data_IF_373478393813
#
_entry.id   IF_373478393813
#
_cell.length_a   1.000
_cell.length_b   1.000
_cell.length_c   1.000
_cell.angle_alpha   90.00
_cell.angle_beta   90.00
_cell.angle_gamma   90.00
#
_symmetry.space_group_name_H-M   'P 1'
#
loop_
_entity.id
_entity.type
_entity.pdbx_description
1 polymer ?
#
# COMPACT_ATOMS: atom_id res chain seq x y z
N UNK A 1 1.82 -15.74 37.67
CA UNK A 1 3.25 -16.47 37.85
C UNK A 1 3.57 -18.38 37.63
N UNK A 2 2.70 -19.07 38.79
CA UNK A 2 2.81 -19.96 38.50
C UNK A 2 2.92 -20.72 37.28
N UNK A 3 1.78 -19.93 36.59
CA UNK A 3 2.08 -21.08 34.83
C UNK A 3 2.69 -20.11 34.13
N UNK A 4 3.43 -19.05 34.41
CA UNK A 4 4.53 -18.45 33.67
C UNK A 4 5.96 -19.71 33.92
N UNK A 5 6.32 -19.88 35.53
CA UNK A 5 7.34 -20.79 35.96
C UNK A 5 6.94 -21.63 35.43
N UNK A 6 6.01 -22.61 34.77
CA UNK A 6 5.90 -24.01 34.43
C UNK A 6 6.31 -24.09 33.04
N UNK A 7 5.58 -23.10 31.93
CA UNK A 7 6.36 -22.80 30.37
C UNK A 7 7.92 -22.50 30.62
N UNK A 8 8.48 -21.66 31.83
CA UNK A 8 10.03 -21.72 31.51
C UNK A 8 10.60 -23.07 31.56
N UNK A 9 9.97 -23.85 32.69
CA UNK A 9 10.62 -25.06 32.92
C UNK A 9 10.56 -26.14 32.18
N UNK A 10 9.45 -26.43 31.30
CA UNK A 10 9.29 -26.82 29.65
C UNK A 10 10.06 -26.45 28.84
N UNK A 11 10.49 -25.34 28.68
CA UNK A 11 11.45 -24.63 27.53
C UNK A 11 12.44 -24.86 27.84
N UNK A 12 13.15 -25.13 29.55
CA UNK A 12 14.54 -25.53 29.42
C UNK A 12 14.42 -27.16 29.50
N UNK A 13 13.73 -27.56 29.33
CA UNK A 13 13.33 -28.67 29.07
C UNK A 13 13.87 -29.43 28.05
N UNK A 14 13.08 -28.54 26.78
CA UNK A 14 13.08 -29.03 25.63
C UNK A 14 13.91 -28.18 24.70
N UNK A 15 14.58 -27.34 25.30
CA UNK A 15 15.34 -26.31 24.32
C UNK A 15 16.05 -26.65 23.17
N UNK A 16 16.58 -28.39 23.57
CA UNK A 16 17.65 -28.96 22.68
C UNK A 16 16.62 -30.10 21.50
N UNK A 17 15.34 -29.74 21.49
CA UNK A 17 14.95 -31.04 20.76
C UNK A 17 13.53 -29.88 19.80
N UNK A 18 14.11 -29.70 18.29
CA UNK A 18 13.48 -29.05 17.52
C UNK A 18 12.08 -29.33 17.50
N UNK A 19 11.60 -30.82 17.41
CA UNK A 19 10.45 -31.20 16.75
C UNK A 19 9.75 -30.90 18.62
N UNK A 20 9.88 -30.66 19.53
CA UNK A 20 9.40 -30.22 20.79
C UNK A 20 8.93 -28.83 20.88
N UNK A 21 9.78 -28.32 20.10
CA UNK A 21 9.72 -26.38 20.10
C UNK A 21 8.48 -26.41 19.36
N UNK A 22 8.39 -26.86 18.31
CA UNK A 22 7.08 -26.60 17.51
C UNK A 22 6.13 -27.85 17.88
N UNK A 23 6.27 -28.52 18.15
CA UNK A 23 4.76 -29.95 18.72
C UNK A 23 3.84 -28.84 20.40
N UNK A 24 4.86 -28.50 21.06
CA UNK A 24 4.71 -28.06 22.67
C UNK A 24 3.78 -26.56 22.56
N UNK A 25 2.72 -26.49 22.93
CA UNK A 25 1.67 -25.46 22.52
C UNK A 25 1.66 -24.86 23.92
N UNK A 26 2.00 -23.56 24.08
CA UNK A 26 1.26 -22.51 25.30
C UNK A 26 0.09 -21.98 24.96
N UNK A 27 -0.43 -22.06 25.80
CA UNK A 27 -2.08 -21.37 26.17
C UNK A 27 -1.85 -20.10 26.53
N UNK A 28 -2.84 -19.04 26.21
CA UNK A 28 -2.52 -17.88 27.29
C UNK A 28 -1.17 -17.07 26.80
N UNK A 29 -1.27 -16.22 28.62
CA UNK A 29 -0.16 -14.77 28.59
C UNK A 29 1.17 -15.61 29.32
N UNK A 30 2.41 -15.33 28.28
CA UNK A 30 3.49 -15.47 28.73
C UNK A 30 3.98 -13.95 29.29
N UNK A 31 4.77 -13.97 30.13
CA UNK A 31 5.15 -12.95 31.13
C UNK A 31 6.88 -13.06 31.01
N UNK A 32 7.39 -11.73 30.24
CA UNK A 32 8.97 -11.13 30.85
C UNK A 32 9.14 -11.57 32.41
N UNK A 33 10.61 -11.48 32.49
CA UNK A 33 11.65 -11.00 31.51
C UNK A 33 12.34 -12.40 31.77
N UNK A 34 12.68 -13.73 32.02
CA UNK A 34 13.27 -14.46 31.87
C UNK A 34 13.71 -15.34 30.54
N UNK A 35 12.00 -14.58 29.83
CA UNK A 35 12.26 -15.49 27.97
C UNK A 35 11.48 -13.96 27.45
N UNK A 36 11.49 -14.45 26.33
CA UNK A 36 10.60 -13.52 25.05
C UNK A 36 8.89 -13.92 25.95
N UNK A 37 8.27 -12.50 26.26
CA UNK A 37 7.08 -12.44 26.10
C UNK A 37 5.75 -12.09 25.26
N UNK A 38 4.57 -12.85 25.49
CA UNK A 38 3.85 -12.33 24.93
C UNK A 38 3.41 -11.00 24.31
N UNK A 39 3.46 -9.93 25.79
CA UNK A 39 4.02 -8.85 25.22
C UNK A 39 4.65 -8.06 23.95
N UNK A 40 5.87 -8.80 24.57
CA UNK A 40 7.16 -8.42 23.52
C UNK A 40 6.82 -8.32 22.24
N UNK A 41 6.51 -9.60 21.69
CA UNK A 41 5.97 -10.22 20.39
C UNK A 41 4.76 -9.20 20.00
N UNK A 42 4.08 -8.71 20.86
CA UNK A 42 2.75 -7.99 20.12
C UNK A 42 3.24 -6.44 20.16
N UNK A 43 4.40 -6.13 21.41
CA UNK A 43 4.49 -4.82 20.79
C UNK A 43 5.79 -4.44 19.74
N UNK A 44 6.23 -5.16 19.52
CA UNK A 44 7.25 -5.61 18.25
C UNK A 44 6.50 -5.25 17.06
N UNK A 45 5.57 -6.11 16.64
CA UNK A 45 4.84 -6.01 15.52
C UNK A 45 3.55 -5.10 15.67
N UNK A 46 3.18 -4.44 16.51
CA UNK A 46 2.27 -3.59 16.79
C UNK A 46 2.95 -2.11 16.62
N UNK A 47 4.64 -1.81 16.80
CA UNK A 47 5.15 -0.90 16.67
C UNK A 47 5.66 -0.88 15.01
N UNK A 48 6.00 -2.09 14.66
CA UNK A 48 6.67 -2.29 13.42
C UNK A 48 5.65 -1.97 12.30
N UNK A 49 4.48 -2.37 12.73
CA UNK A 49 3.17 -2.73 11.56
C UNK A 49 2.75 -0.82 11.85
N UNK A 50 2.86 0.26 12.70
CA UNK A 50 2.53 1.44 12.80
C UNK A 50 4.00 2.05 12.04
N UNK A 51 4.84 1.89 11.92
CA UNK A 51 6.06 2.21 11.59
C UNK A 51 5.95 2.42 9.99
N UNK A 52 5.09 1.19 9.66
CA UNK A 52 5.15 0.48 7.75
C UNK A 52 3.76 1.63 7.49
N UNK A 53 3.28 1.67 8.20
CA UNK A 53 1.53 2.16 7.60
C UNK A 53 2.23 3.78 7.77
N UNK A 54 2.78 4.27 8.79
CA UNK A 54 3.22 5.59 8.78
C UNK A 54 3.95 6.03 7.66
N UNK A 55 4.80 5.21 7.30
CA UNK A 55 5.88 5.47 5.38
C UNK A 55 4.89 5.98 4.75
N UNK A 56 3.94 4.81 4.40
CA UNK A 56 2.91 4.48 3.68
C UNK A 56 2.31 5.62 3.15
N UNK A 57 1.76 6.82 4.44
CA UNK A 57 1.01 7.77 4.92
C UNK A 57 1.13 8.92 4.78
N UNK A 58 2.95 9.41 4.91
CA UNK A 58 3.04 10.45 4.11
C UNK A 58 2.96 11.05 3.17
N UNK A 59 1.81 10.89 2.44
CA UNK A 59 1.75 11.36 0.98
C UNK A 59 0.76 12.25 0.50
N UNK A 60 0.12 13.03 2.38
CA UNK A 60 -0.81 13.97 1.44
C UNK A 60 -1.03 15.46 2.32
N UNK A 61 -1.10 16.58 1.63
CA UNK A 61 -0.84 17.75 1.97
C UNK A 61 -2.74 17.87 2.76
N UNK A 62 -2.65 18.54 3.74
CA UNK A 62 -3.98 18.65 5.05
C UNK A 62 -4.55 19.74 3.69
N UNK A 63 -5.80 20.10 3.32
CA UNK A 63 -6.37 20.81 2.39
C UNK A 63 -7.26 21.81 3.61
N UNK A 64 -6.67 22.94 3.36
CA UNK A 64 -7.15 24.12 3.87
C UNK A 64 -8.50 24.37 4.37
N UNK A 65 -8.53 24.90 5.41
CA UNK A 65 -10.29 24.86 5.97
C UNK A 65 -11.14 23.65 6.94
N UNK A 66 -10.27 22.08 6.63
CA UNK A 66 -10.71 20.93 7.16
C UNK A 66 -10.54 20.86 8.96
N UNK A 67 -12.24 20.38 9.57
CA UNK A 67 -12.16 20.20 10.95
C UNK A 67 -11.14 18.89 11.32
N UNK A 68 -10.62 19.23 12.28
CA UNK A 68 -9.50 17.92 13.01
C UNK A 68 -10.39 16.42 13.21
N UNK A 69 -11.83 16.71 12.95
CA UNK A 69 -12.07 15.41 12.97
C UNK A 69 -12.17 14.84 11.57
N UNK A 70 -12.44 15.54 10.45
CA UNK A 70 -12.38 15.37 9.27
C UNK A 70 -11.28 14.83 8.65
N UNK A 71 -9.63 15.42 9.12
CA UNK A 71 -8.44 15.30 9.56
C UNK A 71 -8.75 13.76 9.94
N UNK A 72 -8.75 13.22 11.13
CA UNK A 72 -8.45 12.10 11.75
C UNK A 72 -8.89 11.28 10.99
N UNK A 73 -10.23 11.16 10.59
CA UNK A 73 -11.07 9.88 10.31
C UNK A 73 -10.58 9.61 9.00
N UNK A 74 -9.96 10.94 7.76
CA UNK A 74 -9.26 10.34 6.79
C UNK A 74 -8.17 9.89 6.95
N UNK A 75 -7.19 10.11 7.94
CA UNK A 75 -6.15 9.69 8.31
C UNK A 75 -6.20 8.14 8.72
N UNK A 76 -7.24 7.58 9.44
CA UNK A 76 -7.75 6.44 9.99
C UNK A 76 -7.79 5.75 8.78
N UNK A 77 -8.33 6.03 8.08
CA UNK A 77 -9.16 5.66 6.72
C UNK A 77 -8.09 5.02 5.81
N UNK A 78 -7.44 5.81 6.14
CA UNK A 78 -5.21 5.53 5.04
C UNK A 78 -4.73 4.57 5.42
N UNK A 79 -5.15 4.34 6.87
CA UNK A 79 -4.16 3.49 7.91
C UNK A 79 -4.53 2.35 7.86
N UNK A 80 -5.89 2.30 7.94
CA UNK A 80 -6.81 0.63 7.58
C UNK A 80 -6.60 0.37 6.23
N UNK A 81 -6.62 1.11 5.61
CA UNK A 81 -6.56 0.69 3.95
C UNK A 81 -5.33 -0.16 3.83
N UNK A 82 -4.03 0.70 4.18
CA UNK A 82 -2.40 0.13 4.18
C UNK A 82 -2.57 -1.13 5.54
N UNK A 83 -2.83 -1.09 6.39
CA UNK A 83 -3.50 -2.10 7.32
C UNK A 83 -3.97 -3.86 6.98
N UNK A 84 -5.13 -3.34 5.91
CA UNK A 84 -5.53 -4.26 5.67
C UNK A 84 -5.29 -4.60 3.87
N UNK A 85 -4.63 -3.76 3.17
CA UNK A 85 -4.22 -4.27 1.65
C UNK A 85 -2.94 -3.35 1.42
N UNK A 86 -1.73 -3.63 2.37
CA UNK A 86 0.17 -2.84 1.90
C UNK A 86 0.04 -3.17 0.82
N UNK A 87 0.02 -4.13 -0.59
CA UNK A 87 -0.12 -4.27 -1.74
C UNK A 87 -0.55 -3.31 -2.52
N UNK A 88 -1.93 -3.20 -2.16
CA UNK A 88 -2.84 -2.25 -2.93
C UNK A 88 -2.34 -0.81 -2.74
N UNK A 89 -1.71 -0.58 -2.04
CA UNK A 89 -1.25 0.58 -1.60
C UNK A 89 0.29 1.20 -2.49
N UNK A 90 1.30 0.15 -2.33
CA UNK A 90 2.33 -0.05 -3.35
C UNK A 90 1.72 -0.12 -4.73
N UNK A 91 1.01 -0.98 -5.25
CA UNK A 91 0.03 -0.69 -6.49
C UNK A 91 0.20 0.89 -7.05
N UNK A 92 -0.59 1.41 -5.95
CA UNK A 92 -1.41 2.53 -6.07
C UNK A 92 -0.40 3.76 -6.42
N UNK A 93 0.60 3.32 -5.13
CA UNK A 93 1.97 4.81 -5.78
C UNK A 93 2.97 4.54 -6.21
N UNK A 94 3.15 2.93 -7.26
CA UNK A 94 4.29 2.90 -7.97
C UNK A 94 2.73 3.43 -9.54
N UNK A 95 2.10 3.10 -9.54
CA UNK A 95 1.40 3.80 -10.80
C UNK A 95 1.53 5.76 -10.58
N UNK A 96 1.33 5.98 -9.27
CA UNK A 96 1.57 7.28 -9.50
C UNK A 96 2.81 8.05 -9.67
N UNK A 97 3.69 6.72 -9.38
CA UNK A 97 4.87 7.03 -9.80
C UNK A 97 5.39 7.01 -11.31
N UNK A 98 4.90 5.68 -12.01
CA UNK A 98 5.28 5.53 -13.09
C UNK A 98 4.42 6.87 -14.08
N UNK A 99 3.22 7.37 -13.55
CA UNK A 99 2.57 8.66 -14.49
C UNK A 99 3.30 9.89 -14.22
N UNK A 100 4.20 10.30 -12.83
CA UNK A 100 4.47 11.25 -13.29
C UNK A 100 6.21 10.98 -14.09
N UNK A 101 6.87 9.94 -14.13
CA UNK A 101 7.87 9.67 -14.59
C UNK A 101 7.44 9.98 -16.20
N UNK A 102 6.51 9.68 -16.80
CA UNK A 102 5.97 9.51 -17.84
C UNK A 102 5.58 11.46 -18.01
N UNK A 103 5.11 12.22 -17.61
CA UNK A 103 4.64 13.53 -17.86
C UNK A 103 5.88 14.01 -17.31
N UNK A 104 7.29 13.79 -16.76
CA UNK A 104 8.45 14.37 -16.72
C UNK A 104 9.12 14.05 -17.86
N UNK A 105 8.75 12.81 -18.69
CA UNK A 105 9.54 12.91 -19.94
C UNK A 105 9.16 13.39 -21.15
N UNK A 106 7.67 13.70 -21.07
CA UNK A 106 6.33 14.02 -22.06
C UNK A 106 7.05 15.70 -22.05
N UNK A 107 6.88 16.06 -20.80
CA UNK A 107 7.30 18.21 -21.07
C UNK A 107 8.45 18.31 -21.33
N UNK A 108 9.75 16.81 -20.50
CA UNK A 108 10.88 17.45 -21.73
C UNK A 108 11.38 17.05 -22.83
N UNK A 109 10.33 16.26 -24.36
CA UNK A 109 10.10 16.11 -24.99
C UNK A 109 9.64 17.45 -25.63
N UNK A 110 8.45 18.29 -24.92
CA UNK A 110 7.70 19.38 -25.40
C UNK A 110 8.91 20.59 -25.05
N UNK A 111 9.21 20.38 -24.21
CA UNK A 111 10.39 21.35 -24.41
C UNK A 111 11.78 21.49 -24.88
N UNK A 112 12.16 20.43 -25.58
CA UNK A 112 13.09 20.48 -26.12
C UNK A 112 12.68 20.99 -27.65
N UNK A 113 11.34 20.88 -28.11
CA UNK A 113 10.79 20.83 -29.14
C UNK A 113 10.72 23.10 -29.16
N UNK A 114 10.25 23.40 -27.49
CA UNK A 114 10.54 24.43 -27.57
C UNK A 114 11.88 25.66 -27.19
N UNK A 115 12.65 24.80 -27.10
CA UNK A 115 14.21 25.30 -26.64
C UNK A 115 14.48 26.24 -27.13
N UNK A 116 13.47 27.54 -27.87
CA UNK A 116 14.30 28.71 -28.36
C UNK A 116 14.01 29.59 -27.45
N UNK A 117 13.49 29.46 -26.13
CA UNK A 117 12.93 30.27 -25.25
C UNK A 117 13.44 30.66 -23.42
N UNK A 118 14.91 30.30 -23.54
CA UNK A 118 15.36 30.55 -22.13
C UNK A 118 14.75 28.88 -20.83
N UNK A 119 16.32 29.08 -20.12
CA UNK A 119 16.35 28.35 -18.90
C UNK A 119 15.10 27.95 -18.23
N UNK A 120 14.75 26.83 -18.05
CA UNK A 120 13.92 25.96 -17.05
C UNK A 120 15.11 25.64 -15.57
N UNK A 121 14.58 26.58 -14.42
CA UNK A 121 14.97 25.97 -13.46
C UNK A 121 14.80 24.73 -12.49
N UNK A 122 13.41 23.94 -13.07
CA UNK A 122 12.77 23.24 -12.04
C UNK A 122 12.99 21.88 -12.91
N UNK A 123 13.62 20.58 -12.09
CA UNK A 123 13.87 19.44 -12.67
C UNK A 123 12.03 18.74 -12.90
N UNK A 124 12.48 18.66 -14.41
CA UNK A 124 11.20 17.54 -14.64
C UNK A 124 10.37 16.66 -13.90
N UNK A 125 11.44 15.65 -13.34
CA UNK A 125 10.95 14.83 -12.22
C UNK A 125 9.97 15.28 -11.08
N UNK A 126 10.92 16.07 -10.31
CA UNK A 126 9.71 17.17 -9.44
C UNK A 126 8.74 17.45 -9.50
N UNK A 127 8.42 18.31 -11.10
CA UNK A 127 7.59 18.44 -11.38
C UNK A 127 6.83 18.04 -11.69
N UNK A 128 6.97 16.65 -12.77
CA UNK A 128 5.98 15.55 -12.86
C UNK A 128 5.20 15.05 -11.61
N UNK A 129 6.15 14.82 -10.69
CA UNK A 129 5.40 14.36 -9.50
C UNK A 129 4.75 15.52 -8.69
N UNK A 130 5.18 16.49 -8.58
CA UNK A 130 4.62 17.37 -8.06
C UNK A 130 2.81 17.68 -8.70
N UNK A 131 2.98 17.29 -9.80
CA UNK A 131 1.45 17.40 -10.90
C UNK A 131 0.44 16.31 -10.34
N UNK A 132 1.04 14.80 -9.81
CA UNK A 132 0.74 13.76 -10.22
C UNK A 132 -0.03 13.48 -8.55
N UNK A 133 0.47 14.37 -7.62
CA UNK A 133 0.10 14.27 -6.21
C UNK A 133 -0.58 15.36 -5.81
N UNK A 134 -0.88 16.58 -7.03
CA UNK A 134 -1.73 17.17 -6.99
C UNK A 134 -2.08 18.63 -6.77
N UNK A 135 -0.30 18.89 -6.58
CA UNK A 135 0.14 20.06 -6.31
C UNK A 135 -0.20 21.43 -6.74
N UNK A 136 -1.37 21.63 -7.70
CA UNK A 136 -1.50 22.67 -8.46
C UNK A 136 -3.16 22.70 -8.49
N UNK A 137 -3.42 23.93 -7.98
CA UNK A 137 -4.99 24.21 -7.73
C UNK A 137 -5.41 25.15 -8.78
N UNK A 138 -6.68 24.99 -9.48
CA UNK A 138 -6.74 26.13 -10.35
C UNK A 138 -8.57 26.48 -9.98
N UNK A 139 -8.71 27.91 -10.09
CA UNK A 139 -10.24 28.15 -10.07
C UNK A 139 -11.14 28.17 -10.70
N UNK A 140 -12.24 27.24 -11.08
CA UNK A 140 -13.06 26.58 -12.16
C UNK A 140 -14.42 27.70 -11.87
N UNK A 141 -14.82 28.31 -12.33
CA UNK A 141 -15.91 29.42 -12.23
C UNK A 141 -16.67 28.42 -12.82
N UNK A 142 -17.90 28.14 -11.69
CA UNK A 142 -19.10 26.98 -11.52
C UNK A 142 -20.55 27.87 -12.65
N UNK A 143 -21.53 27.48 -13.19
CA UNK A 143 -22.02 28.23 -14.19
C UNK A 143 -23.05 28.87 -13.29
N UNK A 144 -23.09 28.95 -11.85
CA UNK A 144 -23.88 29.59 -10.66
C UNK A 144 -22.85 31.04 -10.34
N UNK A 145 -21.64 31.56 -10.60
CA UNK A 145 -20.60 32.29 -10.27
C UNK A 145 -19.58 31.91 -9.42
N UNK A 146 -20.18 31.19 -8.62
CA UNK A 146 -19.05 30.28 -7.71
C UNK A 146 -17.94 29.70 -8.12
N UNK A 147 -17.02 30.66 -7.64
CA UNK A 147 -14.99 29.90 -7.81
C UNK A 147 -14.80 28.43 -7.26
N UNK A 148 -14.74 27.80 -7.94
CA UNK A 148 -14.18 26.15 -6.59
C UNK A 148 -12.79 26.18 -7.18
N UNK A 149 -11.87 25.84 -6.01
CA UNK A 149 -10.62 25.33 -6.03
C UNK A 149 -10.78 24.21 -6.56
N UNK A 150 -9.81 23.18 -7.50
CA UNK A 150 -9.75 21.71 -7.62
C UNK A 150 -8.29 22.07 -8.31
N UNK A 151 -8.18 20.57 -8.02
CA UNK A 151 -6.94 20.35 -8.01
C UNK A 151 -6.29 20.01 -9.64
N UNK A 152 -5.36 19.98 -10.66
CA UNK A 152 -5.43 19.78 -12.18
C UNK A 152 -4.27 18.50 -11.99
N UNK A 153 -5.02 17.39 -12.81
CA UNK A 153 -4.88 15.94 -13.13
C UNK A 153 -3.22 16.10 -13.69
N UNK A 154 -2.68 15.19 -13.98
CA UNK A 154 -1.66 15.24 -15.00
C UNK A 154 -2.13 14.69 -16.46
N UNK A 155 -3.53 14.56 -16.61
CA UNK A 155 -3.53 14.74 -18.06
C UNK A 155 -4.31 16.31 -18.30
N UNK A 156 -4.90 17.04 -17.50
CA UNK A 156 -5.07 17.69 -17.51
C UNK A 156 -3.95 19.23 -17.52
N UNK A 157 -2.89 18.75 -17.40
CA UNK A 157 -1.63 19.55 -17.45
C UNK A 157 -1.29 19.08 -18.80
N UNK A 158 -1.10 18.23 -19.05
CA UNK A 158 -0.63 17.56 -20.53
C UNK A 158 -1.83 18.28 -21.81
N UNK A 159 -2.69 18.37 -21.30
CA UNK A 159 -3.22 19.14 -21.98
C UNK A 159 -3.57 20.53 -22.43
N UNK A 160 -2.96 21.39 -21.12
CA UNK A 160 -2.65 22.72 -20.87
C UNK A 160 -1.29 22.98 -21.24
N UNK A 161 -0.59 21.84 -21.23
CA UNK A 161 1.11 22.14 -21.98
C UNK A 161 0.84 21.79 -23.74
N UNK A 162 -0.47 21.32 -24.00
CA UNK A 162 -0.05 21.16 -25.88
C UNK A 162 -1.42 22.62 -26.06
N UNK A 163 -2.14 23.15 -24.97
CA UNK A 163 -2.97 24.39 -25.83
C UNK A 163 -1.46 26.05 -25.63
N UNK A 164 -0.21 25.25 -25.81
CA UNK A 164 1.02 26.95 -25.06
C UNK A 164 1.06 27.64 -24.90
N UNK A 165 0.54 27.43 -23.70
CA UNK A 165 0.26 27.64 -21.94
C UNK A 165 1.55 27.93 -21.52
N UNK A 166 2.64 28.60 -20.99
CA UNK A 166 3.99 28.23 -21.10
C UNK A 166 3.78 27.25 -19.34
N UNK A 167 4.59 26.33 -19.97
CA UNK A 167 4.22 25.48 -18.54
C UNK A 167 4.89 25.82 -17.53
N UNK A 168 3.52 26.07 -16.66
CA UNK A 168 3.84 26.71 -15.14
C UNK A 168 4.87 26.45 -14.14
N UNK A 169 6.22 27.18 -14.27
CA UNK A 169 7.02 26.88 -13.08
C UNK A 169 6.97 27.16 -12.01
N UNK A 170 6.99 26.23 -11.24
CA UNK A 170 6.95 26.16 -9.71
C UNK A 170 8.42 26.72 -9.18
N UNK A 171 8.48 27.81 -8.12
CA UNK A 171 10.02 27.61 -8.32
C UNK A 171 10.67 26.56 -7.07
N UNK A 172 12.10 26.29 -7.51
CA UNK A 172 12.89 25.44 -7.05
C UNK A 172 12.35 25.52 -5.19
N UNK A 173 12.61 26.86 -4.77
CA UNK A 173 12.52 27.36 -3.57
C UNK A 173 11.22 26.85 -2.65
N UNK A 174 10.21 26.82 -3.55
CA UNK A 174 8.90 26.18 -2.76
C UNK A 174 9.00 24.20 -2.80
N UNK A 175 10.12 23.80 -3.38
CA UNK A 175 10.17 22.29 -3.10
C UNK A 175 11.68 21.54 -2.29
N UNK A 176 12.42 22.80 -2.16
CA UNK A 176 13.77 22.20 -1.39
C UNK A 176 13.70 22.41 -0.06
N UNK A 177 12.68 22.46 0.38
CA UNK A 177 13.04 23.25 1.75
C UNK A 177 12.40 21.76 3.20
N UNK A 178 13.73 21.34 3.72
CA UNK A 178 13.62 20.23 4.48
C UNK A 178 14.03 20.80 6.06
N UNK A 179 13.29 20.03 6.81
CA UNK A 179 13.70 19.54 8.07
C UNK A 179 13.91 18.62 8.16
N UNK A 180 15.45 18.67 9.74
CA UNK A 180 16.47 17.37 10.04
C UNK A 180 15.47 16.52 10.77
N UNK A 181 14.14 16.86 11.03
CA UNK A 181 13.46 15.86 11.72
C UNK A 181 12.49 14.91 10.30
N UNK A 182 12.91 15.07 9.67
CA UNK A 182 12.00 13.52 8.51
C UNK A 182 12.80 12.98 8.20
N UNK A 183 14.36 13.23 8.79
CA UNK A 183 15.53 12.48 8.27
C UNK A 183 15.93 11.38 9.31
N UNK A 184 15.67 11.68 10.76
CA UNK A 184 15.95 11.31 11.97
C UNK A 184 14.62 10.20 12.03
N UNK A 185 13.38 10.85 11.74
CA UNK A 185 12.24 9.88 11.79
C UNK A 185 12.48 8.85 11.04
N UNK A 186 12.53 8.56 9.67
CA UNK A 186 12.98 7.72 8.49
C UNK A 186 14.02 6.79 9.19
N UNK A 187 15.22 7.37 9.74
CA UNK A 187 16.10 6.78 10.53
C UNK A 187 15.81 5.68 11.55
N UNK A 188 14.57 6.08 12.19
CA UNK A 188 14.01 5.62 13.24
C UNK A 188 13.61 4.35 12.79
N UNK A 189 12.21 4.76 11.80
CA UNK A 189 11.60 3.30 11.27
C UNK A 189 12.38 2.43 10.55
N UNK A 190 13.38 2.60 9.70
CA UNK A 190 14.43 1.75 8.99
C UNK A 190 14.99 0.88 10.38
N UNK A 191 15.23 1.69 11.06
CA UNK A 191 16.04 0.80 12.72
C UNK A 191 14.92 -0.31 12.84
N UNK A 192 13.81 0.43 13.48
CA UNK A 192 12.55 -0.69 13.85
C UNK A 192 12.37 -1.85 13.06
N UNK A 193 12.59 -1.45 11.66
CA UNK A 193 11.89 -2.41 10.39
C UNK A 193 13.12 -3.64 10.36
N UNK A 194 14.77 -3.10 10.23
CA UNK A 194 15.09 -3.62 10.21
C UNK A 194 15.41 -4.79 11.34
N UNK A 195 15.18 -4.21 12.83
CA UNK A 195 15.40 -4.85 13.93
C UNK A 195 14.52 -5.88 13.91
N UNK A 196 13.27 -6.16 13.50
CA UNK A 196 12.25 -6.95 13.23
C UNK A 196 12.92 -7.84 12.45
N UNK A 197 13.17 -7.51 11.07
CA UNK A 197 13.44 -8.69 9.96
C UNK A 197 14.60 -9.22 10.43
N UNK A 198 15.46 -8.71 11.23
CA UNK A 198 16.48 -9.44 11.56
C UNK A 198 16.14 -10.42 12.46
N UNK A 199 15.31 -10.49 13.44
CA UNK A 199 15.09 -11.26 14.58
C UNK A 199 13.66 -12.20 13.74
N UNK A 200 13.15 -12.32 13.23
CA UNK A 200 12.12 -12.91 11.86
C UNK A 200 13.37 -14.28 10.99
N UNK A 201 14.54 -13.80 10.55
CA UNK A 201 15.42 -14.24 9.94
C UNK A 201 16.08 -15.18 10.81
N UNK A 202 16.88 -14.66 12.08
CA UNK A 202 17.44 -15.58 13.20
C UNK A 202 16.57 -16.41 13.61
N UNK A 203 15.31 -16.21 13.92
CA UNK A 203 14.48 -17.31 14.43
C UNK A 203 14.31 -18.36 13.52
N UNK A 204 14.46 -18.01 12.12
CA UNK A 204 13.72 -18.97 10.92
C UNK A 204 15.29 -19.83 10.68
N UNK A 205 16.59 -19.01 10.92
CA UNK A 205 17.93 -19.66 10.54
C UNK A 205 18.20 -20.63 11.77
N UNK A 206 17.65 -20.24 13.19
CA UNK A 206 17.74 -21.53 14.29
C UNK A 206 16.78 -22.07 14.02
N UNK A 207 15.99 -22.53 13.26
CA UNK A 207 14.84 -24.13 13.10
C UNK A 207 13.57 -23.25 13.74
N UNK A 208 13.34 -21.97 14.82
CA UNK A 208 12.48 -21.57 15.44
C UNK A 208 10.94 -21.69 14.99
N UNK A 209 10.10 -21.92 15.45
CA UNK A 209 8.40 -21.14 14.94
C UNK A 209 8.48 -19.34 15.06
N UNK A 210 7.99 -19.21 13.80
CA UNK A 210 7.19 -17.63 14.00
C UNK A 210 6.13 -17.74 14.43
N UNK A 211 5.44 -16.78 14.73
CA UNK A 211 3.62 -16.74 15.06
C UNK A 211 3.63 -16.10 13.99
N UNK A 212 2.60 -16.05 13.57
CA UNK A 212 1.38 -15.83 12.45
C UNK A 212 1.08 -13.86 12.06
N UNK A 213 1.54 -13.65 13.63
CA UNK A 213 1.34 -12.01 13.49
C UNK A 213 3.08 -11.40 13.01
N UNK A 214 4.16 -12.14 13.62
CA UNK A 214 5.39 -11.77 12.77
C UNK A 214 5.38 -12.03 11.32
N UNK A 215 5.04 -13.41 10.84
CA UNK A 215 4.92 -13.46 9.49
C UNK A 215 3.95 -12.63 8.78
N UNK A 216 3.13 -11.96 8.96
CA UNK A 216 2.64 -10.81 8.51
C UNK A 216 2.37 -9.49 8.52
N UNK A 217 3.66 -8.96 9.82
CA UNK A 217 4.13 -8.33 9.97
C UNK A 217 5.12 -7.64 9.05
N UNK A 218 5.95 -9.07 8.47
CA UNK A 218 7.17 -9.06 7.72
C UNK A 218 6.32 -8.60 6.26
N UNK A 219 5.00 -9.33 5.80
CA UNK A 219 4.77 -8.77 4.63
C UNK A 219 4.53 -7.38 4.38
N UNK A 220 4.32 -6.70 5.41
CA UNK A 220 4.21 -5.07 5.49
C UNK A 220 5.93 -4.55 5.34
N UNK A 221 6.29 -5.26 6.14
CA UNK A 221 7.81 -4.78 5.93
C UNK A 221 8.45 -4.47 4.95
N UNK A 222 8.17 -5.63 3.80
CA UNK A 222 8.33 -5.70 2.39
C UNK A 222 7.69 -4.99 1.79
N UNK A 223 6.64 -4.08 1.75
CA UNK A 223 5.65 -3.54 1.25
C UNK A 223 6.22 -2.35 1.48
N UNK A 224 6.12 -1.64 3.06
CA UNK A 224 6.82 -0.57 3.29
C UNK A 224 8.42 0.12 2.63
N UNK A 225 9.22 -1.04 2.33
CA UNK A 225 10.59 -0.43 1.75
C UNK A 225 9.78 -0.31 0.47
N UNK A 226 9.47 -1.40 -0.29
CA UNK A 226 9.14 -1.33 -1.64
C UNK A 226 8.48 0.56 -1.97
N UNK A 227 7.74 0.98 -1.09
CA UNK A 227 7.05 2.01 -1.00
C UNK A 227 8.19 3.11 -0.70
N UNK A 228 9.12 2.83 0.15
CA UNK A 228 9.80 4.05 0.51
C UNK A 228 11.11 4.09 -0.70
N UNK A 229 11.18 3.24 -1.26
CA UNK A 229 11.86 2.85 -2.03
C UNK A 229 11.33 3.34 -3.55
N UNK A 230 10.26 3.42 -3.58
CA UNK A 230 9.78 3.95 -4.96
C UNK A 230 9.67 5.69 -4.62
N UNK A 231 9.04 5.87 -3.77
CA UNK A 231 8.84 7.24 -2.83
C UNK A 231 10.73 8.01 -2.80
N UNK A 232 12.04 7.47 -2.42
CA UNK A 232 13.03 7.88 -2.04
C UNK A 232 14.13 7.95 -3.36
N UNK A 233 14.02 7.52 -4.65
CA UNK A 233 14.59 7.86 -6.04
C UNK A 233 14.96 8.81 -6.51
N UNK A 234 13.95 9.64 -6.30
CA UNK A 234 13.31 11.26 -7.03
C UNK A 234 13.30 12.47 -5.67
N UNK A 235 14.18 12.23 -4.92
CA UNK A 235 13.89 13.49 -3.78
C UNK A 235 12.87 14.12 -3.83
N UNK A 236 11.82 12.93 -3.18
CA UNK A 236 10.56 13.79 -2.50
C UNK A 236 10.48 14.72 -0.75
N UNK A 237 9.82 15.82 -1.51
CA UNK A 237 9.40 17.27 -0.41
C UNK A 237 8.25 17.49 -1.54
N UNK A 238 7.10 17.55 -0.05
CA UNK A 238 5.84 18.02 -0.44
C UNK A 238 6.12 19.63 -0.01
N UNK A 239 5.92 20.69 -1.14
CA UNK A 239 5.78 22.23 -0.61
C UNK A 239 4.90 22.39 0.17
N UNK A 240 5.07 23.53 1.48
CA UNK A 240 3.99 23.76 1.89
C UNK A 240 3.19 24.37 1.97
N UNK A 241 2.96 24.86 0.56
CA UNK A 241 2.00 25.86 -0.06
C UNK A 241 1.34 24.73 -1.63
N UNK A 242 -0.20 25.35 -1.98
CA UNK A 242 -0.40 24.97 -3.02
C UNK A 242 0.10 25.71 -4.04
N UNK A 243 0.51 25.99 -5.66
CA UNK A 243 0.23 26.84 -6.18
C UNK A 243 -0.85 27.24 -6.83
N UNK A 244 -1.24 28.45 -6.43
CA UNK A 244 -2.67 29.02 -7.04
C UNK A 244 -2.41 29.35 -8.56
N UNK A 245 -3.08 29.00 -9.72
CA UNK A 245 -2.98 29.11 -11.04
C UNK A 245 -3.94 30.65 -11.06
N UNK A 246 -4.03 31.36 -11.62
CA UNK A 246 -4.61 32.54 -12.17
C UNK A 246 -6.34 32.04 -13.04
N UNK A 247 -7.35 32.46 -13.13
CA UNK A 247 -8.39 32.15 -13.12
C UNK A 247 -8.17 32.05 -15.04
N UNK A 248 -8.38 30.64 -15.70
CA UNK A 248 -8.11 30.64 -17.50
C UNK A 248 -9.61 30.37 -17.54
N UNK A 249 -10.15 30.89 -18.72
CA UNK A 249 -11.38 30.46 -19.13
C UNK A 249 -11.30 29.61 -20.60
N UNK A 250 -11.74 28.43 -19.93
CA UNK A 250 -11.32 27.60 -20.94
C UNK A 250 -12.70 26.82 -21.23
N UNK A 251 -13.12 26.20 -22.64
CA UNK A 251 -14.51 25.62 -22.98
C UNK A 251 -14.89 24.42 -21.97
N UNK A 252 -16.43 24.28 -21.84
CA UNK A 252 -16.78 23.92 -20.94
C UNK A 252 -16.72 21.95 -21.47
N UNK A 253 -16.35 21.74 -22.30
CA UNK A 253 -16.51 20.36 -22.91
C UNK A 253 -15.47 19.19 -23.19
N UNK A 254 -14.20 19.18 -22.32
CA UNK A 254 -13.45 18.75 -22.64
C UNK A 254 -12.74 17.87 -21.13
N UNK A 255 -13.27 16.69 -20.89
CA UNK A 255 -13.01 16.21 -19.40
C UNK A 255 -12.06 16.80 -18.63
N UNK A 256 -12.91 17.85 -17.82
CA UNK A 256 -12.69 18.44 -16.21
C UNK A 256 -12.94 16.69 -15.38
N UNK A 257 -11.77 15.55 -14.81
CA UNK A 257 -11.92 14.40 -14.61
C UNK A 257 -11.31 15.33 -13.28
N UNK A 258 -12.79 15.47 -11.88
CA UNK A 258 -12.64 15.96 -10.77
C UNK A 258 -11.79 15.06 -10.14
N UNK A 259 -11.62 14.13 -9.82
CA UNK A 259 -10.73 13.23 -9.27
C UNK A 259 -9.13 13.75 -9.70
N UNK A 260 -8.67 14.38 -8.98
CA UNK A 260 -7.61 14.86 -8.46
C UNK A 260 -7.00 13.45 -7.63
N UNK A 261 -5.75 12.88 -8.40
CA UNK A 261 -5.28 11.95 -7.25
C UNK A 261 -4.92 11.81 -6.14
N UNK A 262 -5.22 12.72 -5.30
CA UNK A 262 -4.97 12.77 -3.87
C UNK A 262 -6.03 11.41 -3.37
N UNK A 263 -4.78 10.71 -2.66
CA UNK A 263 -5.79 9.24 -2.30
C UNK A 263 -6.54 9.91 -0.80
N UNK A 264 -6.71 10.97 -0.46
CA UNK A 264 -7.89 11.18 0.36
C UNK A 264 -9.13 11.28 -0.25
N UNK A 265 -8.98 11.43 -1.59
CA UNK A 265 -10.57 11.41 -2.79
C UNK A 265 -11.31 9.94 -2.87
N UNK A 266 -10.06 9.48 -2.41
CA UNK A 266 -10.56 7.42 -3.41
C UNK A 266 -11.19 6.48 -2.24
N UNK A 267 -12.06 5.67 -1.98
CA UNK A 267 -12.59 5.06 -1.45
C UNK A 267 -12.07 3.99 -1.31
N UNK A 268 -11.83 3.19 -1.05
CA UNK A 268 -11.44 1.51 -1.42
C UNK A 268 -11.68 0.56 -2.40
N UNK A 269 -12.90 0.73 -2.60
CA UNK A 269 -13.85 -0.12 -3.95
C UNK A 269 -13.28 1.19 -5.04
N UNK A 270 -13.46 2.86 -4.90
CA UNK A 270 -12.83 3.37 -6.17
C UNK A 270 -11.29 3.06 -6.77
N UNK A 271 -10.88 2.35 -5.64
CA UNK A 271 -9.13 1.89 -5.74
C UNK A 271 -9.17 1.09 -6.14
N UNK A 272 -9.84 0.06 -6.03
CA UNK A 272 -9.91 -1.29 -6.75
C UNK A 272 -10.97 -0.77 -8.39
N UNK A 273 -12.39 -0.63 -8.49
CA UNK A 273 -12.43 -0.19 -9.59
C UNK A 273 -11.70 0.81 -10.44
N UNK A 274 -10.85 1.51 -10.17
CA UNK A 274 -10.13 2.98 -10.96
C UNK A 274 -8.90 2.15 -11.16
N UNK A 275 -8.29 0.62 -10.71
CA UNK A 275 -7.09 -0.22 -10.85
C UNK A 275 -7.94 -0.41 -12.49
N UNK A 276 -9.19 -1.42 -12.29
CA UNK A 276 -9.87 -2.16 -13.06
C UNK A 276 -10.13 -1.05 -14.34
N UNK A 277 -10.31 0.35 -14.32
CA UNK A 277 -10.46 1.31 -15.47
C UNK A 277 -8.86 1.01 -16.19
N UNK A 278 -7.69 1.54 -15.19
CA UNK A 278 -6.90 0.80 -16.72
C UNK A 278 -6.41 -0.24 -17.03
N UNK A 279 -6.54 -1.47 -16.43
CA UNK A 279 -6.56 -2.43 -16.82
C UNK A 279 -7.04 -2.48 -18.52
N UNK A 280 -8.18 -2.12 -18.58
CA UNK A 280 -9.28 -2.26 -19.67
C UNK A 280 -8.87 -1.69 -20.86
N UNK A 281 -7.76 -0.28 -20.33
CA UNK A 281 -7.55 0.84 -21.76
C UNK A 281 -5.93 0.10 -22.02
N UNK A 282 -5.83 -1.01 -22.66
CA UNK A 282 -4.54 -1.84 -23.21
C UNK A 282 -3.82 -0.56 -24.11
N UNK A 283 -2.94 0.26 -23.27
CA UNK A 283 -1.77 0.81 -24.50
C UNK A 283 -0.53 -0.35 -24.31
N UNK A 284 0.56 0.03 -24.75
CA UNK A 284 1.77 -0.28 -24.55
C UNK A 284 2.51 -0.56 -22.65
N UNK A 285 2.21 0.03 -21.96
CA UNK A 285 2.36 0.22 -20.56
C UNK A 285 1.74 -0.85 -19.63
N UNK A 286 0.31 -1.33 -20.25
CA UNK A 286 -0.56 -2.24 -19.94
C UNK A 286 0.14 -3.81 -19.28
N UNK A 287 0.95 -4.13 -19.78
CA UNK A 287 1.93 -5.38 -19.55
C UNK A 287 2.16 -5.15 -17.69
N UNK A 288 3.33 -3.85 -17.73
CA UNK A 288 3.74 -3.75 -16.54
C UNK A 288 2.35 -3.50 -14.99
N UNK A 289 1.07 -3.13 -15.59
CA UNK A 289 0.40 -2.72 -14.31
C UNK A 289 -0.26 -4.20 -14.27
N UNK A 290 -0.61 -4.80 -15.29
CA UNK A 290 -1.05 -6.41 -15.56
C UNK A 290 -0.37 -6.65 -14.22
N UNK A 291 0.79 -7.16 -14.32
CA UNK A 291 1.98 -8.05 -13.80
C UNK A 291 2.02 -7.52 -11.92
N UNK A 292 1.91 -5.87 -12.06
CA UNK A 292 1.38 -5.25 -10.70
C UNK A 292 0.32 -5.65 -10.00
N UNK A 293 -1.03 -5.63 -10.62
CA UNK A 293 -2.35 -6.33 -10.08
C UNK A 293 -2.93 -7.65 -9.71
N UNK A 294 -1.72 -8.65 -11.05
CA UNK A 294 -1.29 -10.00 -10.93
C UNK A 294 -1.15 -10.49 -9.24
N UNK A 295 0.86 -10.00 -9.64
CA UNK A 295 1.82 -10.54 -9.21
C UNK A 295 1.72 -10.01 -7.49
N UNK A 296 1.21 -8.86 -7.16
CA UNK A 296 1.17 -8.10 -5.64
C UNK A 296 0.85 -9.29 -4.88
N UNK A 297 -0.94 -9.29 -5.18
CA UNK A 297 -1.52 -10.28 -4.36
C UNK A 297 -1.30 -11.60 -4.17
N UNK A 298 -0.40 -12.29 -5.57
CA UNK A 298 -0.20 -13.81 -5.88
C UNK A 298 1.00 -13.45 -5.17
N UNK A 299 1.86 -12.84 -4.36
CA UNK A 299 3.22 -13.16 -3.73
C UNK A 299 2.77 -12.45 -2.33
N UNK A 300 1.65 -11.91 -2.28
CA UNK A 300 0.64 -11.69 -0.29
C UNK A 300 0.44 -13.22 0.00
N UNK A 301 -0.62 -13.88 -0.99
CA UNK A 301 -1.12 -14.92 -0.86
C UNK A 301 0.38 -16.14 -0.45
N UNK A 302 0.68 -15.96 -1.81
CA UNK A 302 1.88 -17.08 -1.26
C UNK A 302 3.06 -17.20 -0.05
N UNK A 303 2.80 -15.88 0.62
CA UNK A 303 3.95 -15.67 1.78
C UNK A 303 3.04 -16.23 2.86
N UNK A 304 1.51 -15.97 2.96
CA UNK A 304 0.81 -16.81 3.81
C UNK A 304 0.53 -18.06 4.04
N UNK A 305 0.77 -18.63 2.88
CA UNK A 305 0.75 -19.97 2.53
C UNK A 305 1.96 -20.44 2.91
N UNK A 306 2.70 -19.53 3.19
CA UNK A 306 4.40 -20.59 3.47
C UNK A 306 4.14 -20.90 4.93
N UNK A 307 3.14 -20.38 5.46
CA UNK A 307 3.00 -21.20 6.73
C UNK A 307 1.72 -22.09 6.75
N UNK A 308 1.52 -23.01 5.58
CA UNK A 308 1.00 -23.92 5.46
C UNK A 308 0.81 -25.11 6.38
N UNK A 309 1.59 -25.77 7.12
CA UNK A 309 2.40 -26.23 8.02
C UNK A 309 1.99 -25.85 9.23
N UNK A 310 1.97 -24.55 9.54
CA UNK A 310 1.73 -23.68 10.93
C UNK A 310 0.83 -24.35 11.83
N UNK A 311 0.68 -24.78 13.08
CA UNK A 311 0.11 -25.25 13.88
C UNK A 311 -1.34 -24.28 14.25
N UNK A 312 -2.47 -24.46 14.21
CA UNK A 312 -3.45 -23.36 14.39
C UNK A 312 -4.29 -23.82 15.71
N UNK A 313 -4.71 -23.19 16.74
CA UNK A 313 -5.41 -23.60 17.79
C UNK A 313 -6.67 -24.85 17.39
N UNK A 314 -7.43 -24.24 16.05
CA UNK A 314 -8.44 -25.22 15.41
C UNK A 314 -8.20 -25.81 14.15
N UNK A 315 -8.86 -26.91 13.71
CA UNK A 315 -8.82 -26.96 12.23
C UNK A 315 -9.48 -26.06 11.56
N UNK A 316 -10.58 -25.70 12.24
CA UNK A 316 -11.56 -24.68 11.48
C UNK A 316 -10.86 -23.35 10.87
N UNK A 317 -9.77 -23.20 11.66
CA UNK A 317 -8.70 -21.64 11.57
C UNK A 317 -7.89 -21.98 10.57
N UNK A 318 -7.21 -23.01 10.56
CA UNK A 318 -6.16 -23.57 9.81
C UNK A 318 -6.97 -23.49 8.07
N UNK A 319 -7.85 -24.22 8.09
CA UNK A 319 -8.78 -24.18 6.93
C UNK A 319 -9.01 -23.37 6.26
N UNK A 320 -9.51 -22.27 6.91
CA UNK A 320 -9.88 -20.78 6.58
C UNK A 320 -9.01 -19.84 6.10
N UNK A 321 -7.86 -19.61 7.01
CA UNK A 321 -6.39 -19.73 6.26
C UNK A 321 -5.65 -19.83 5.82
N UNK A 322 -5.77 -21.25 4.70
CA UNK A 322 -5.40 -22.02 3.77
C UNK A 322 -6.28 -21.22 2.14
N UNK A 323 -7.60 -21.38 2.90
CA UNK A 323 -8.68 -20.58 1.71
C UNK A 323 -8.43 -19.31 1.77
N UNK A 324 -8.20 -18.62 2.63
CA UNK A 324 -7.88 -17.13 2.71
C UNK A 324 -6.79 -16.59 1.64
N UNK A 325 -5.85 -17.47 2.31
CA UNK A 325 -4.10 -17.54 1.33
C UNK A 325 -4.50 -18.08 0.02
N UNK A 326 -5.08 -19.08 -0.63
CA UNK A 326 -5.56 -19.47 -2.02
C UNK A 326 -6.35 -18.44 -2.23
N UNK A 327 -7.09 -18.08 -2.10
CA UNK A 327 -8.52 -16.85 -2.72
C UNK A 327 -7.59 -15.66 -3.09
N UNK A 328 -6.63 -15.22 -2.27
CA UNK A 328 -5.77 -14.01 -2.27
C UNK A 328 -5.49 -14.11 -3.43
N UNK A 329 -4.34 -15.44 -3.55
CA UNK A 329 -3.18 -15.72 -4.46
C UNK A 329 -4.13 -15.73 -6.13
N UNK A 330 -5.38 -16.43 -6.14
CA UNK A 330 -6.44 -16.98 -7.39
C UNK A 330 -6.77 -15.92 -7.68
N UNK A 331 -7.68 -15.13 -6.78
CA UNK A 331 -8.86 -13.96 -7.41
C UNK A 331 -8.60 -13.41 -8.72
N UNK A 332 -7.92 -12.32 -8.92
CA UNK A 332 -7.31 -11.26 -9.75
C UNK A 332 -7.46 -12.17 -11.24
N UNK A 333 -6.18 -13.60 -11.33
CA UNK A 333 -5.89 -14.50 -12.28
C UNK A 333 -7.52 -14.97 -12.70
N UNK A 334 -8.29 -15.58 -11.42
CA UNK A 334 -9.80 -16.36 -12.02
C UNK A 334 -10.35 -15.21 -12.47
N UNK A 335 -10.70 -13.87 -12.00
CA UNK A 335 -11.80 -12.57 -12.26
C UNK A 335 -11.68 -12.31 -14.20
N UNK A 336 -9.78 -12.13 -14.07
CA UNK A 336 -9.85 -11.50 -15.30
C UNK A 336 -9.79 -12.73 -16.84
N UNK A 337 -9.76 -14.23 -15.97
CA UNK A 337 -10.00 -15.36 -17.13
C UNK A 337 -11.83 -15.38 -17.36
N UNK A 338 -12.48 -15.02 -16.11
CA UNK A 338 -14.35 -15.00 -16.08
C UNK A 338 -14.14 -13.96 -17.29
N UNK A 339 -14.00 -12.45 -17.18
CA UNK A 339 -13.93 -11.24 -17.67
C UNK A 339 -13.73 -11.31 -19.05
N UNK A 340 -12.57 -12.10 -20.09
CA UNK A 340 -12.03 -12.54 -20.87
C UNK A 340 -13.14 -13.65 -21.93
N UNK A 341 -13.53 -14.42 -20.61
CA UNK A 341 -14.41 -14.94 -21.25
C UNK A 341 -15.45 -15.03 -21.99
N UNK A 342 -16.19 -14.17 -20.93
CA UNK A 342 -17.70 -13.59 -20.75
C UNK A 342 -17.89 -12.79 -22.04
N UNK A 343 -16.66 -11.92 -22.26
CA UNK A 343 -16.21 -10.56 -23.16
C UNK A 343 -16.45 -11.89 -24.62
N UNK A 344 -15.65 -12.61 -24.63
CA UNK A 344 -15.81 -13.30 -25.85
C UNK A 344 -16.70 -14.04 -26.31
N UNK A 345 -17.38 -14.68 -25.41
CA UNK A 345 -18.59 -15.16 -26.13
C UNK A 345 -19.47 -14.22 -26.23
N UNK A 346 -19.85 -12.95 -25.33
CA UNK A 346 -20.87 -12.64 -25.86
C UNK A 346 -20.65 -11.21 -27.10
N UNK A 347 -19.94 -11.28 -27.54
CA UNK A 347 -19.05 -10.74 -28.53
C UNK A 347 -19.14 -11.87 -29.73
N UNK A 348 -19.19 -13.10 -29.51
CA UNK A 348 -19.00 -13.91 -30.52
C UNK A 348 -20.74 -14.13 -31.02
N UNK A 349 -21.81 -14.35 -30.10
CA UNK A 349 -22.97 -14.44 -30.29
C UNK A 349 -23.65 -13.15 -30.75
N UNK A 350 -23.33 -12.22 -29.66
CA UNK A 350 -24.10 -11.18 -31.18
C UNK A 350 -23.74 -10.71 -32.32
N UNK A 351 -22.42 -11.01 -32.51
CA UNK A 351 -21.82 -10.26 -33.50
C UNK A 351 -21.33 -9.10 -33.86
N UNK A 352 -21.41 -8.81 -32.52
CA UNK A 352 -21.01 -6.65 -32.47
C UNK A 352 -19.72 -6.94 -31.26
N UNK A 353 -19.22 -6.42 -31.31
CA UNK A 353 -18.08 -5.16 -30.31
C UNK A 353 -18.47 -5.46 -28.85
N UNK A 354 -18.57 -6.02 -27.75
CA UNK A 354 -19.11 -5.70 -26.48
C UNK A 354 -17.81 -5.42 -25.54
N UNK A 355 -17.72 -4.67 -24.57
CA UNK A 355 -16.88 -4.63 -23.52
C UNK A 355 -17.74 -4.82 -22.07
N UNK A 356 -16.54 -5.26 -21.46
CA UNK A 356 -16.91 -5.59 -20.31
C UNK A 356 -17.85 -4.35 -19.28
N UNK A 357 -17.54 -3.17 -19.58
CA UNK A 357 -18.16 -1.65 -19.24
C UNK A 357 -19.07 -1.25 -19.53
N UNK A 358 -19.82 -2.10 -20.78
CA UNK A 358 -20.52 -1.35 -21.16
C UNK A 358 -22.08 -1.45 -20.36
N UNK A 359 -22.12 -2.35 -19.69
CA UNK A 359 -23.57 -3.32 -18.96
C UNK A 359 -23.04 -2.74 -17.35
N UNK A 360 -22.96 -1.80 -17.05
CA UNK A 360 -22.67 -1.39 -15.20
C UNK A 360 -23.41 -2.48 -13.92
N UNK A 361 -25.20 -2.86 -14.57
CA UNK A 361 -25.77 -3.60 -14.08
C UNK A 361 -24.85 -4.81 -13.67
N UNK A 362 -24.79 -5.48 -14.84
CA UNK A 362 -23.59 -6.99 -15.35
C UNK A 362 -22.26 -7.01 -14.38
N UNK A 363 -21.57 -5.33 -14.94
CA UNK A 363 -20.26 -5.37 -14.15
C UNK A 363 -20.09 -5.57 -12.69
N UNK A 364 -21.38 -4.97 -12.19
CA UNK A 364 -21.28 -4.85 -10.06
C UNK A 364 -21.77 -6.55 -10.36
N UNK A 365 -22.48 -6.97 -10.73
CA UNK A 365 -23.25 -8.69 -10.36
C UNK A 365 -21.88 -9.00 -10.68
N UNK A 366 -21.06 -9.30 -11.23
CA UNK A 366 -20.07 -10.33 -11.26
C UNK A 366 -18.53 -9.52 -10.33
N UNK A 367 -18.07 -8.09 -10.57
CA UNK A 367 -17.30 -7.99 -9.72
C UNK A 367 -17.63 -7.76 -8.26
N UNK A 368 -18.58 -7.42 -7.78
CA UNK A 368 -19.08 -6.94 -6.19
C UNK A 368 -19.20 -8.21 -5.25
N UNK A 369 -18.93 -9.43 -5.95
CA UNK A 369 -18.50 -10.74 -4.98
C UNK A 369 -17.03 -11.32 -5.30
N UNK A 370 -16.33 -10.88 -5.39
CA UNK A 370 -15.20 -11.20 -5.96
C UNK A 370 -14.81 -10.45 -4.83
N UNK A 371 -15.05 -8.27 -5.21
CA UNK A 371 -14.31 -7.69 -4.42
C UNK A 371 -14.97 -8.07 -3.01
N UNK A 372 -15.58 -8.34 -2.43
CA UNK A 372 -16.56 -8.77 -1.22
C UNK A 372 -15.38 -10.24 -1.00
N UNK A 373 -15.60 -10.88 -1.46
CA UNK A 373 -14.58 -12.43 -1.42
C UNK A 373 -13.18 -11.85 -0.90
N UNK A 374 -12.24 -10.90 -1.83
CA UNK A 374 -11.25 -10.21 -1.01
C UNK A 374 -10.73 -9.39 -0.06
N UNK A 375 -11.74 -8.70 0.52
CA UNK A 375 -11.61 -8.00 0.94
C UNK A 375 -12.15 -9.01 2.79
N UNK A 376 -13.33 -9.85 2.56
CA UNK A 376 -13.66 -10.79 3.49
C UNK A 376 -12.32 -11.75 3.88
N UNK A 377 -11.48 -12.80 2.80
CA UNK A 377 -10.32 -12.96 3.39
C UNK A 377 -9.21 -12.27 3.88
N UNK A 378 -8.99 -10.64 3.39
CA UNK A 378 -8.05 -10.30 3.91
C UNK A 378 -8.19 -9.78 5.03
N UNK A 379 -9.62 -9.22 5.78
CA UNK A 379 -9.94 -9.23 7.03
C UNK A 379 -9.82 -10.33 8.07
N UNK A 380 -9.51 -11.54 7.27
CA UNK A 380 -9.93 -12.75 7.98
C UNK A 380 -8.06 -13.37 8.34
N UNK A 381 -7.20 -12.85 7.46
CA UNK A 381 -5.98 -13.17 7.29
C UNK A 381 -5.20 -12.55 8.91
N UNK A 382 -5.56 -11.22 8.52
CA UNK A 382 -5.27 -10.18 9.37
C UNK A 382 -5.68 -10.19 10.97
N UNK A 383 -6.65 -10.47 10.95
CA UNK A 383 -7.49 -10.90 12.54
C UNK A 383 -6.76 -11.90 13.14
N UNK A 384 -7.32 -13.25 12.05
CA UNK A 384 -6.31 -14.51 12.62
C UNK A 384 -4.68 -14.28 12.85
N UNK A 385 -3.80 -13.37 12.58
CA UNK A 385 -2.33 -13.05 12.57
C UNK A 385 -2.68 -13.05 14.29
N UNK A 386 -3.32 -12.39 14.73
CA UNK A 386 -3.49 -11.35 16.28
C UNK A 386 -4.30 -12.58 17.23
N UNK A 387 -5.17 -13.11 16.56
CA UNK A 387 -6.04 -13.85 17.41
C UNK A 387 -4.82 -15.92 17.64
N UNK A 388 -5.00 -15.94 16.46
CA UNK A 388 -3.67 -16.61 16.86
C UNK A 388 -2.37 -16.79 17.77
N UNK A 389 -2.12 -15.55 18.45
CA UNK A 389 -1.23 -15.34 19.66
C UNK A 389 -1.57 -16.45 21.13
N UNK A 390 -2.89 -16.58 21.29
CA UNK A 390 -3.58 -16.99 22.06
C UNK A 390 -3.18 -18.61 22.14
N UNK A 391 -3.02 -19.08 21.28
CA UNK A 391 -2.25 -20.59 21.15
C UNK A 391 -0.74 -20.79 20.42
N UNK A 392 0.20 -20.40 20.48
CA UNK A 392 1.48 -20.74 20.01
C UNK A 392 1.97 -21.84 20.46
N UNK A 393 3.15 -22.15 19.43
CA UNK A 393 4.64 -22.99 20.00
C UNK A 393 5.29 -22.69 21.06
N UNK A 394 5.58 -23.28 22.19
CA UNK A 394 6.46 -23.00 23.02
C UNK A 394 7.70 -22.09 22.63
N UNK A 395 8.72 -22.74 21.15
CA UNK A 395 9.94 -22.55 20.68
C UNK A 395 9.76 -20.66 20.62
N UNK A 396 8.13 -19.85 20.13
CA UNK A 396 8.26 -18.57 19.96
C UNK A 396 8.88 -17.90 21.07
N UNK A 397 9.17 -18.21 22.13
CA UNK A 397 9.33 -17.51 22.99
C UNK A 397 10.77 -17.76 23.68
N UNK A 398 11.65 -18.73 22.82
CA UNK A 398 13.18 -19.08 22.87
C UNK A 398 13.77 -18.35 22.44
N UNK A 399 14.69 -17.38 22.54
CA UNK A 399 15.13 -16.27 21.73
C UNK A 399 16.76 -16.97 21.99
N UNK A 400 17.75 -16.91 21.05
CA UNK A 400 18.69 -16.74 21.24
C UNK A 400 19.64 -16.31 21.88
N UNK A 401 20.96 -16.08 22.43
CA UNK A 401 21.39 -15.43 23.75
C UNK A 401 21.97 -13.91 23.09
N UNK A 402 22.66 -14.01 21.89
CA UNK A 402 22.81 -12.91 20.91
C UNK A 402 21.86 -12.02 20.91
N UNK A 403 20.74 -12.29 20.37
CA UNK A 403 20.19 -11.67 20.15
C UNK A 403 19.19 -11.19 21.61
N UNK A 404 19.52 -11.35 22.70
CA UNK A 404 19.27 -10.92 23.75
C UNK A 404 20.06 -9.48 24.33
N UNK A 405 21.51 -9.63 24.04
CA UNK A 405 22.43 -9.02 24.09
C UNK A 405 22.15 -7.35 23.01
N UNK A 406 21.42 -7.33 22.47
CA UNK A 406 21.22 -6.28 21.67
C UNK A 406 20.12 -5.51 22.17
N UNK A 407 19.78 -3.91 22.67
CA UNK A 407 19.04 -3.47 23.49
C UNK A 407 17.51 -3.62 22.38
N UNK A 408 16.72 -3.76 22.77
CA UNK A 408 15.31 -3.70 22.16
C UNK A 408 14.97 -2.38 22.25
N UNK A 409 14.57 -1.89 21.36
CA UNK A 409 13.80 -0.52 20.71
C UNK A 409 12.84 -0.59 21.58
#
# INVERSE_FOLDING_TARGET
MAETNSVYTELERIQDNPAALHETRVSGWVSAPNMRGTSSILYSCLLTLFACIYTALHLNVPKSGSSFLSLLLSKLRWSLAALFGPELVLYYALTQFLEARKLAKDMRNLYDKAATAGAIDTDPNKYGFFVAMGGFEMAVSTSGGSERLRTLSVKGVRKLAAVNIKPFMTPRSLIDDRSKADTLQKALVLLQVGWMALQCIARKAYGLPLTLLELHTMVHVVCAIAIAEVLSHDHFKIPSENGSLGSVEMDKKHDFNPRGTNLQGVNATSLLTGSMDKFLNVNDESGLFLWLFIGLPLIYGGVHLSAWTFEFPTAVESLLWKISGITIAAIFPMWIFIVVTIQFVVSSVSGLPWSWDDDEGFTKLVDGPVILAFIACRLYIVVEAFVSLRAVPIGVYWTPAWVQMIPHV
#
